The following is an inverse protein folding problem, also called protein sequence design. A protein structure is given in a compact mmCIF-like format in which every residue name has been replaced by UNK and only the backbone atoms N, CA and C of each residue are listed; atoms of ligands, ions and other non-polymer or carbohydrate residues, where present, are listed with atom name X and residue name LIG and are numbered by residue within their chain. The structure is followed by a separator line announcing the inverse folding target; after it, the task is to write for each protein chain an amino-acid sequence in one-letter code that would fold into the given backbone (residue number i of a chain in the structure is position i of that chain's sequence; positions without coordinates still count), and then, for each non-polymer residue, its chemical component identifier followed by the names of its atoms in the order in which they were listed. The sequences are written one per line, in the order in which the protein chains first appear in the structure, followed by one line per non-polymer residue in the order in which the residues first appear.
data_IF_441111104258
#
_entry.id   IF_441111104258
#
_cell.length_a   1.000
_cell.length_b   1.000
_cell.length_c   1.000
_cell.angle_alpha   90.00
_cell.angle_beta   90.00
_cell.angle_gamma   90.00
#
_symmetry.space_group_name_H-M   'P 1'
#
loop_
_entity.id
_entity.type
_entity.pdbx_description
1 polymer ?
#
# COMPACT_ATOMS: atom_id res chain seq x y z
N UNK A 1 21.80 -58.06 55.28
CA UNK A 1 21.00 -56.88 54.57
C UNK A 1 21.97 -57.55 53.31
N UNK A 2 21.69 -56.98 52.00
CA UNK A 2 22.18 -57.19 50.79
C UNK A 2 23.21 -55.74 50.45
N UNK A 3 24.36 -56.33 50.04
CA UNK A 3 25.40 -55.09 49.96
C UNK A 3 24.92 -54.37 48.89
N UNK A 4 24.78 -52.90 48.62
CA UNK A 4 24.50 -52.54 47.25
C UNK A 4 25.30 -52.68 46.12
N UNK A 5 24.99 -52.48 44.98
CA UNK A 5 25.69 -52.65 43.77
C UNK A 5 25.83 -51.62 43.64
N UNK A 6 27.47 -51.15 44.30
CA UNK A 6 28.18 -49.80 43.43
C UNK A 6 28.96 -49.50 42.54
N UNK A 7 29.20 -50.85 41.43
CA UNK A 7 29.64 -50.83 40.07
C UNK A 7 28.41 -50.72 38.99
N UNK A 8 27.28 -51.27 39.69
CA UNK A 8 26.28 -50.47 38.47
C UNK A 8 25.93 -49.22 38.73
N UNK A 9 25.89 -48.56 40.22
CA UNK A 9 25.41 -47.44 40.68
C UNK A 9 26.34 -45.70 39.87
N UNK A 10 27.76 -46.93 40.02
CA UNK A 10 29.21 -46.04 39.46
C UNK A 10 28.67 -45.94 38.02
N UNK A 11 28.70 -46.79 37.43
CA UNK A 11 28.49 -46.70 36.00
C UNK A 11 27.24 -45.89 35.65
N UNK A 12 25.96 -45.81 36.16
CA UNK A 12 24.44 -45.14 36.13
C UNK A 12 25.03 -43.57 36.41
N UNK A 13 26.13 -43.21 37.60
CA UNK A 13 26.35 -41.88 37.80
C UNK A 13 27.48 -41.57 36.72
N UNK A 14 28.44 -42.03 36.77
CA UNK A 14 29.12 -41.65 35.30
C UNK A 14 28.75 -41.33 34.43
N UNK A 15 28.00 -42.19 33.52
CA UNK A 15 27.08 -41.94 32.57
C UNK A 15 26.28 -40.72 32.46
N UNK A 16 25.65 -40.24 33.31
CA UNK A 16 24.88 -39.41 33.53
C UNK A 16 23.38 -38.85 33.02
N UNK A 17 23.15 -40.03 32.70
CA UNK A 17 21.80 -40.46 31.54
C UNK A 17 20.87 -39.88 32.76
N UNK A 18 20.79 -40.82 34.06
CA UNK A 18 19.75 -40.39 35.49
C UNK A 18 19.87 -39.54 36.12
N UNK A 19 19.11 -39.30 36.53
CA UNK A 19 19.00 -37.95 38.09
C UNK A 19 19.44 -39.13 39.20
N UNK A 20 20.00 -38.68 39.82
CA UNK A 20 20.46 -39.39 41.62
C UNK A 20 19.28 -39.99 42.39
N UNK A 21 17.86 -39.63 42.07
CA UNK A 21 16.73 -39.82 42.94
C UNK A 21 16.96 -41.17 42.16
N UNK A 22 16.24 -41.08 40.36
CA UNK A 22 16.04 -41.85 39.72
C UNK A 22 16.94 -43.79 40.15
N UNK A 23 18.06 -43.41 40.09
CA UNK A 23 19.50 -44.49 40.10
C UNK A 23 19.12 -44.65 41.80
N UNK A 24 19.18 -43.65 42.83
CA UNK A 24 18.75 -44.19 43.87
C UNK A 24 17.63 -45.12 44.34
N UNK A 25 16.29 -44.99 43.56
CA UNK A 25 14.77 -45.45 43.61
C UNK A 25 15.07 -46.80 43.38
N UNK A 26 16.25 -47.07 42.24
CA UNK A 26 16.38 -48.40 41.27
C UNK A 26 17.10 -49.07 42.03
N UNK A 27 18.21 -48.89 43.00
CA UNK A 27 19.15 -49.71 43.76
C UNK A 27 18.59 -49.68 45.30
N UNK A 28 17.66 -49.01 46.01
CA UNK A 28 16.59 -49.24 47.02
C UNK A 28 17.81 -48.32 48.03
N UNK A 29 18.74 -47.33 47.68
CA UNK A 29 19.25 -46.50 48.46
C UNK A 29 18.69 -45.45 48.73
N UNK A 30 19.83 -44.12 49.39
CA UNK A 30 19.05 -43.22 49.63
C UNK A 30 20.16 -42.40 48.21
N UNK A 31 19.90 -41.04 47.55
CA UNK A 31 20.99 -40.19 46.88
C UNK A 31 21.43 -39.59 47.87
N UNK A 32 21.45 -39.25 48.79
CA UNK A 32 22.07 -38.86 49.61
C UNK A 32 23.59 -39.91 49.79
N UNK A 33 23.59 -40.93 50.02
CA UNK A 33 24.27 -42.22 50.26
C UNK A 33 25.19 -42.35 48.51
N UNK A 34 24.71 -42.20 47.68
CA UNK A 34 25.10 -42.21 46.19
C UNK A 34 26.55 -40.70 46.54
N UNK A 35 25.88 -39.63 46.57
CA UNK A 35 26.97 -38.57 46.57
C UNK A 35 27.83 -38.54 47.40
N UNK A 36 27.49 -39.34 49.04
CA UNK A 36 28.90 -39.33 49.84
C UNK A 36 29.63 -40.26 49.45
N UNK A 37 29.46 -41.25 48.65
CA UNK A 37 30.51 -42.47 47.73
C UNK A 37 31.14 -41.51 46.84
N UNK A 38 30.45 -40.68 46.12
CA UNK A 38 30.83 -40.12 44.47
C UNK A 38 32.17 -39.17 44.89
N UNK A 39 32.08 -38.62 46.36
CA UNK A 39 33.02 -37.83 47.10
C UNK A 39 33.86 -38.23 47.27
N UNK A 40 33.53 -39.56 48.27
CA UNK A 40 34.95 -40.71 48.48
C UNK A 40 35.68 -40.72 47.67
N UNK A 41 34.85 -41.60 46.52
CA UNK A 41 35.58 -42.56 45.18
C UNK A 41 36.13 -41.27 44.25
N UNK A 42 35.47 -40.35 43.76
CA UNK A 42 35.78 -39.19 42.83
C UNK A 42 35.56 -39.43 42.06
N UNK A 43 34.03 -39.83 42.01
CA UNK A 43 33.16 -40.09 40.73
C UNK A 43 32.96 -38.83 40.06
N UNK A 44 33.71 -38.62 38.43
CA UNK A 44 33.30 -38.03 37.66
C UNK A 44 31.91 -38.02 36.88
N UNK A 45 31.48 -37.14 36.55
CA UNK A 45 29.80 -37.31 35.58
C UNK A 45 29.89 -36.60 34.66
N UNK A 46 29.91 -36.97 33.31
CA UNK A 46 29.97 -36.40 31.47
C UNK A 46 28.74 -35.65 31.44
N UNK A 47 28.19 -34.70 32.12
CA UNK A 47 26.98 -33.72 31.94
C UNK A 47 27.70 -33.13 30.84
N UNK A 48 28.68 -33.08 30.51
CA UNK A 48 29.57 -31.74 29.66
C UNK A 48 28.82 -31.81 28.10
N UNK A 49 29.03 -33.20 27.83
CA UNK A 49 28.66 -33.52 26.53
C UNK A 49 27.47 -33.53 26.20
N UNK A 50 26.39 -33.64 26.79
CA UNK A 50 24.57 -33.89 27.02
C UNK A 50 24.63 -32.45 26.91
N UNK A 51 25.41 -31.14 27.99
CA UNK A 51 24.66 -30.09 28.24
C UNK A 51 25.22 -29.38 27.08
N UNK A 52 25.94 -29.31 26.51
CA UNK A 52 27.09 -29.23 24.90
C UNK A 52 25.66 -29.46 23.52
N UNK A 53 25.52 -30.36 23.53
CA UNK A 53 24.53 -31.40 22.75
C UNK A 53 23.03 -30.40 22.26
N UNK A 54 22.78 -30.08 23.90
CA UNK A 54 21.22 -29.39 23.78
C UNK A 54 21.79 -27.94 24.10
N UNK A 55 22.41 -27.34 23.99
CA UNK A 55 23.44 -25.90 23.51
C UNK A 55 23.56 -25.81 22.38
N UNK A 56 23.84 -26.55 21.41
CA UNK A 56 24.06 -26.44 19.83
C UNK A 56 22.91 -26.88 19.44
N UNK A 57 22.42 -27.65 19.27
CA UNK A 57 20.82 -27.39 19.35
C UNK A 57 19.78 -26.45 19.29
N UNK A 58 19.94 -25.83 20.33
CA UNK A 58 18.85 -24.46 20.41
C UNK A 58 19.77 -23.76 20.26
N UNK A 59 20.89 -23.36 19.84
CA UNK A 59 21.39 -22.31 18.76
C UNK A 59 20.99 -22.31 17.59
N UNK A 60 21.28 -23.46 17.25
CA UNK A 60 21.09 -23.64 15.87
C UNK A 60 19.47 -23.49 15.42
N UNK A 61 18.75 -24.12 15.87
CA UNK A 61 16.79 -23.35 16.39
C UNK A 61 16.88 -21.71 16.37
N UNK A 62 17.69 -21.39 17.08
CA UNK A 62 17.74 -20.44 16.79
C UNK A 62 18.06 -19.22 15.76
N UNK A 63 19.48 -19.68 15.40
CA UNK A 63 19.84 -19.52 14.74
C UNK A 63 19.13 -19.38 12.94
N UNK A 64 18.30 -20.60 12.80
CA UNK A 64 17.57 -20.98 11.59
C UNK A 64 16.49 -19.91 11.93
N UNK A 65 15.59 -19.86 12.70
CA UNK A 65 14.75 -18.99 13.07
C UNK A 65 15.02 -16.95 12.90
N UNK A 66 16.47 -16.77 13.35
CA UNK A 66 16.52 -15.72 13.18
C UNK A 66 16.85 -15.24 11.15
N UNK A 67 17.17 -16.44 10.76
CA UNK A 67 17.73 -16.24 9.51
C UNK A 67 16.12 -16.31 8.53
N UNK A 68 15.23 -17.23 8.78
CA UNK A 68 14.17 -17.04 8.32
C UNK A 68 12.64 -15.74 8.40
N UNK A 69 13.41 -15.30 9.57
CA UNK A 69 12.52 -14.03 9.94
C UNK A 69 13.43 -13.02 9.28
N UNK A 70 14.32 -12.74 9.19
CA UNK A 70 15.54 -11.72 8.32
C UNK A 70 15.01 -12.19 6.92
N UNK A 71 14.87 -13.37 6.40
CA UNK A 71 14.52 -13.36 4.93
C UNK A 71 12.93 -12.83 4.75
N UNK A 72 12.58 -13.16 5.27
CA UNK A 72 10.63 -12.75 5.61
C UNK A 72 10.68 -11.15 5.48
N UNK A 73 11.57 -10.60 6.16
CA UNK A 73 11.29 -9.21 6.44
C UNK A 73 12.19 -8.55 5.62
N UNK A 74 12.71 -8.91 4.79
CA UNK A 74 14.11 -8.62 3.73
C UNK A 74 12.88 -8.51 2.51
N UNK A 75 12.74 -9.46 2.29
CA UNK A 75 11.44 -9.84 1.07
C UNK A 75 10.24 -9.13 1.30
N UNK A 76 9.67 -9.18 2.30
CA UNK A 76 8.56 -8.25 3.26
C UNK A 76 8.95 -6.65 2.13
N UNK A 77 9.92 -6.05 3.10
CA UNK A 77 10.54 -4.52 2.30
C UNK A 77 10.53 -4.40 0.70
N UNK A 78 11.03 -5.80 0.70
CA UNK A 78 11.32 -5.52 -1.07
C UNK A 78 10.07 -5.40 -2.00
N UNK A 79 8.82 -6.29 -1.47
CA UNK A 79 7.69 -6.29 -1.86
C UNK A 79 7.39 -5.01 -1.70
N UNK A 80 7.18 -4.71 -0.55
CA UNK A 80 6.48 -2.83 -0.49
C UNK A 80 7.21 -2.01 -1.35
N UNK A 81 8.64 -1.72 -0.90
CA UNK A 81 9.27 -1.15 -1.82
C UNK A 81 9.19 -1.37 -3.51
N UNK A 82 9.01 -2.18 -4.29
CA UNK A 82 8.76 -2.57 -5.23
C UNK A 82 6.86 -2.01 -5.86
N UNK A 83 6.30 -2.27 -4.44
CA UNK A 83 4.74 -1.94 -4.54
C UNK A 83 4.67 -0.42 -4.54
N UNK A 84 5.47 0.49 -4.29
CA UNK A 84 5.70 1.62 -3.45
C UNK A 84 6.14 2.53 -4.77
N UNK A 85 7.19 2.21 -5.50
CA UNK A 85 7.74 2.27 -6.46
C UNK A 85 6.58 2.32 -7.82
N UNK A 86 5.99 1.33 -7.74
CA UNK A 86 4.73 0.60 -8.65
C UNK A 86 3.82 2.33 -8.76
N UNK A 87 3.52 2.01 -7.85
CA UNK A 87 2.59 3.11 -7.18
C UNK A 87 2.86 4.57 -7.47
N UNK A 88 3.88 4.91 -6.97
CA UNK A 88 4.83 6.49 -7.43
C UNK A 88 4.69 6.49 -8.90
N UNK A 89 5.16 6.08 -9.74
CA UNK A 89 5.29 5.81 -11.21
C UNK A 89 3.63 5.87 -12.12
N UNK A 90 3.03 5.34 -11.47
CA UNK A 90 1.66 5.69 -11.79
C UNK A 90 0.86 6.96 -11.61
N UNK A 91 0.95 7.26 -10.49
CA UNK A 91 0.55 8.04 -9.97
C UNK A 91 1.48 9.90 -10.47
N UNK A 92 2.69 9.36 -11.07
CA UNK A 92 3.27 10.75 -12.08
C UNK A 92 3.28 10.15 -13.12
N UNK A 93 2.66 9.57 -13.89
CA UNK A 93 2.29 9.36 -15.28
C UNK A 93 0.96 9.97 -14.98
N UNK A 94 -0.25 9.67 -14.55
CA UNK A 94 -1.08 10.41 -14.26
C UNK A 94 -0.86 12.29 -13.71
N UNK A 95 -0.54 12.54 -13.21
CA UNK A 95 0.25 13.29 -13.58
C UNK A 95 0.52 14.63 -14.42
N UNK A 96 1.22 13.72 -15.30
CA UNK A 96 1.77 13.95 -16.46
C UNK A 96 0.37 14.03 -17.50
N UNK A 97 -0.19 13.22 -17.46
CA UNK A 97 -1.35 13.08 -18.56
C UNK A 97 -2.52 14.08 -17.85
N UNK A 98 -2.74 14.50 -17.04
CA UNK A 98 -4.10 15.33 -16.20
C UNK A 98 -3.24 16.47 -16.94
N UNK A 99 -2.19 17.60 -16.85
CA UNK A 99 -1.61 17.77 -17.44
C UNK A 99 -1.35 18.54 -19.02
N UNK A 100 -1.03 17.68 -19.73
CA UNK A 100 -0.83 17.41 -21.22
C UNK A 100 -2.65 17.82 -21.59
N UNK A 101 -3.44 16.68 -20.93
CA UNK A 101 -5.31 17.13 -21.28
C UNK A 101 -5.30 18.38 -20.98
N UNK A 102 -4.90 18.96 -19.73
CA UNK A 102 -5.45 20.41 -19.21
C UNK A 102 -4.90 21.91 -20.48
N UNK A 103 -3.37 21.77 -20.74
CA UNK A 103 -2.86 21.86 -21.73
C UNK A 103 -3.85 22.04 -23.50
N UNK A 104 -4.23 20.61 -23.92
CA UNK A 104 -5.03 20.70 -24.78
C UNK A 104 -6.13 21.58 -24.40
N UNK A 105 -6.80 21.03 -23.93
CA UNK A 105 -8.49 22.34 -23.25
C UNK A 105 -8.19 23.31 -23.65
N UNK A 106 -6.91 24.04 -22.94
CA UNK A 106 -7.03 25.55 -22.73
C UNK A 106 -6.44 25.84 -24.51
N UNK A 107 -5.84 25.29 -25.55
CA UNK A 107 -5.38 25.22 -26.61
C UNK A 107 -6.95 25.64 -27.21
N UNK A 108 -7.71 24.41 -27.13
CA UNK A 108 -9.00 24.41 -27.66
C UNK A 108 -10.06 25.62 -27.03
N UNK A 109 -9.44 25.94 -26.17
CA UNK A 109 -10.76 27.53 -26.42
C UNK A 109 -9.88 28.88 -26.58
N UNK A 110 -8.81 28.62 -26.69
CA UNK A 110 -7.82 29.77 -27.44
C UNK A 110 -8.53 29.56 -29.11
N UNK A 111 -8.56 28.67 -29.68
CA UNK A 111 -9.20 28.19 -30.97
C UNK A 111 -10.77 28.59 -31.40
N UNK A 112 -11.37 28.00 -30.52
CA UNK A 112 -12.99 28.68 -30.42
C UNK A 112 -12.94 30.16 -29.37
N UNK A 113 -11.89 30.81 -28.79
CA UNK A 113 -12.05 32.43 -28.74
C UNK A 113 -11.62 32.71 -30.03
N UNK A 114 -10.76 32.17 -30.87
CA UNK A 114 -10.47 32.99 -32.45
C UNK A 114 -11.36 32.45 -33.14
N UNK A 115 -12.49 31.53 -33.23
CA UNK A 115 -13.39 31.82 -33.94
C UNK A 115 -14.75 32.37 -33.49
N UNK A 116 -15.02 32.64 -32.80
CA UNK A 116 -15.86 33.76 -32.09
C UNK A 116 -15.04 35.09 -32.19
N UNK A 117 -14.47 35.43 -32.36
CA UNK A 117 -14.06 36.85 -32.53
C UNK A 117 -14.11 37.14 -33.87
N UNK A 118 -14.13 36.35 -34.92
CA UNK A 118 -14.51 36.74 -36.10
C UNK A 118 -15.18 36.15 -37.01
N UNK A 119 -16.68 36.18 -36.44
CA UNK A 119 -17.56 35.10 -37.22
C UNK A 119 -18.24 35.74 -38.31
N UNK A 120 -17.79 36.95 -38.76
CA UNK A 120 -18.00 37.49 -39.85
C UNK A 120 -18.05 36.63 -41.32
N UNK A 121 -16.43 37.04 -40.64
CA UNK A 121 -15.04 36.28 -41.85
C UNK A 121 -15.51 34.59 -42.33
N UNK A 122 -15.95 34.07 -41.17
CA UNK A 122 -16.18 32.74 -41.13
C UNK A 122 -17.52 32.34 -42.34
N UNK A 123 -18.57 33.56 -41.60
CA UNK A 123 -19.42 33.06 -42.63
C UNK A 123 -19.32 33.88 -44.19
N UNK A 124 -18.61 34.73 -44.38
CA UNK A 124 -18.02 35.16 -45.65
C UNK A 124 -17.78 34.07 -46.45
N UNK A 125 -16.96 33.37 -45.65
CA UNK A 125 -15.88 32.51 -46.33
C UNK A 125 -16.67 31.10 -47.17
N UNK A 126 -18.00 31.32 -46.13
CA UNK A 126 -19.13 29.83 -46.77
C UNK A 126 -19.72 30.59 -48.00
N UNK A 127 -20.15 31.76 -47.59
CA UNK A 127 -20.77 32.72 -48.88
C UNK A 127 -19.73 32.44 -50.17
N UNK A 128 -18.37 32.76 -50.46
CA UNK A 128 -17.59 32.46 -51.22
C UNK A 128 -17.14 31.00 -51.41
N UNK A 129 -17.58 29.79 -50.92
CA UNK A 129 -17.48 28.65 -50.79
C UNK A 129 -18.23 27.71 -51.61
N UNK A 130 -19.46 28.67 -51.78
CA UNK A 130 -21.03 28.23 -52.21
C UNK A 130 -20.90 27.82 -53.69
N UNK A 131 -21.05 26.47 -53.83
CA UNK A 131 -21.02 25.49 -55.23
C UNK A 131 -21.97 24.53 -55.32
N UNK A 132 -23.52 25.03 -55.15
CA UNK A 132 -24.01 23.85 -55.54
C UNK A 132 -24.03 23.57 -56.96
N UNK A 133 -24.56 21.82 -56.71
CA UNK A 133 -24.93 20.63 -57.18
C UNK A 133 -26.07 21.31 -58.53
N UNK A 134 -26.06 20.18 -59.38
CA UNK A 134 -27.36 20.27 -60.36
C UNK A 134 -28.65 20.26 -59.64
N UNK A 135 -28.92 19.92 -58.63
CA UNK A 135 -30.14 20.49 -57.89
C UNK A 135 -30.24 20.91 -56.82
N UNK A 136 -29.32 22.30 -56.77
CA UNK A 136 -29.03 23.15 -56.18
C UNK A 136 -28.44 22.79 -54.90
N UNK A 137 -27.72 21.86 -54.60
CA UNK A 137 -27.47 21.37 -53.14
C UNK A 137 -26.21 21.96 -52.90
N UNK A 138 -25.76 22.00 -51.49
CA UNK A 138 -24.62 22.17 -51.39
C UNK A 138 -23.67 21.78 -49.92
N UNK A 139 -24.17 20.60 -49.87
CA UNK A 139 -23.71 19.48 -48.59
C UNK A 139 -22.34 19.95 -48.32
N UNK A 140 -21.65 20.83 -48.66
CA UNK A 140 -20.14 20.84 -48.16
C UNK A 140 -20.42 21.84 -47.19
N UNK A 141 -21.03 22.98 -48.10
CA UNK A 141 -21.10 24.56 -47.30
C UNK A 141 -22.21 24.59 -46.19
N UNK A 142 -23.31 23.72 -46.54
CA UNK A 142 -24.30 23.56 -44.90
C UNK A 142 -23.83 22.73 -44.39
N UNK A 143 -22.49 21.94 -44.06
CA UNK A 143 -21.47 21.03 -43.13
C UNK A 143 -21.27 22.50 -42.54
N UNK A 144 -20.26 23.21 -43.17
CA UNK A 144 -19.40 24.10 -43.19
C UNK A 144 -20.43 25.12 -42.23
N UNK A 145 -21.39 25.61 -42.70
CA UNK A 145 -22.01 26.67 -42.33
C UNK A 145 -22.15 26.20 -40.80
N UNK A 146 -23.24 25.14 -40.60
CA UNK A 146 -23.70 24.09 -39.03
C UNK A 146 -22.12 24.06 -38.05
N UNK A 147 -20.68 24.34 -38.52
CA UNK A 147 -20.12 23.55 -37.79
C UNK A 147 -19.40 25.25 -37.36
N UNK A 148 -19.41 26.44 -37.90
CA UNK A 148 -19.12 27.63 -38.07
C UNK A 148 -20.42 28.31 -36.80
N UNK A 149 -21.81 27.51 -36.39
CA UNK A 149 -22.76 27.85 -36.29
C UNK A 149 -22.82 28.43 -34.64
N UNK A 150 -23.64 29.43 -34.38
CA UNK A 150 -23.89 29.31 -32.71
C UNK A 150 -24.36 28.46 -31.73
N UNK A 151 -25.09 27.64 -32.10
CA UNK A 151 -25.33 26.74 -31.31
C UNK A 151 -24.11 25.35 -31.47
N UNK A 152 -23.41 24.87 -32.09
CA UNK A 152 -22.31 24.34 -32.54
C UNK A 152 -20.95 24.85 -31.51
N UNK A 153 -20.91 26.49 -31.43
CA UNK A 153 -19.90 27.03 -30.85
C UNK A 153 -20.22 26.95 -29.38
N UNK A 154 -21.45 27.19 -28.80
CA UNK A 154 -21.92 27.25 -27.63
C UNK A 154 -22.17 25.60 -26.87
N UNK A 155 -21.98 24.98 -27.68
CA UNK A 155 -21.89 23.14 -27.51
C UNK A 155 -20.47 23.02 -27.41
N UNK A 156 -19.55 23.27 -28.12
CA UNK A 156 -17.77 23.03 -27.77
C UNK A 156 -17.52 24.05 -26.48
N UNK A 157 -18.15 25.11 -26.19
CA UNK A 157 -17.83 25.70 -24.69
C UNK A 157 -17.96 25.21 -23.93
N UNK A 158 -19.34 24.44 -23.33
CA UNK A 158 -19.83 23.57 -22.60
C UNK A 158 -19.03 22.33 -22.66
N UNK A 159 -19.11 21.61 -23.62
CA UNK A 159 -18.26 20.33 -23.72
C UNK A 159 -16.36 20.67 -22.70
N UNK A 160 -15.95 21.57 -23.65
CA UNK A 160 -14.45 22.23 -22.80
C UNK A 160 -14.99 22.54 -21.30
N UNK A 161 -15.99 23.11 -21.33
CA UNK A 161 -16.14 23.37 -19.47
C UNK A 161 -16.18 22.25 -18.33
N UNK A 162 -17.01 21.24 -18.85
CA UNK A 162 -16.69 20.31 -18.36
C UNK A 162 -15.67 19.39 -18.44
N UNK A 163 -15.09 18.77 -19.65
CA UNK A 163 -13.68 18.92 -19.69
C UNK A 163 -12.58 19.71 -18.72
N UNK A 164 -12.83 20.92 -18.60
CA UNK A 164 -11.83 21.30 -17.77
C UNK A 164 -12.17 21.43 -15.61
N UNK A 165 -13.46 21.32 -15.72
CA UNK A 165 -13.78 20.89 -14.52
C UNK A 165 -13.74 19.24 -13.89
N UNK A 166 -13.80 18.73 -14.76
CA UNK A 166 -12.85 17.33 -14.75
C UNK A 166 -11.63 16.92 -14.20
N UNK A 167 -10.65 18.03 -15.14
CA UNK A 167 -9.56 17.62 -15.50
C UNK A 167 -9.06 18.39 -13.82
N UNK A 168 -9.54 19.49 -13.51
CA UNK A 168 -9.49 20.32 -11.87
C UNK A 168 -9.41 19.11 -11.23
N UNK A 169 -10.25 18.40 -11.05
CA UNK A 169 -11.06 17.27 -10.25
C UNK A 169 -9.80 16.43 -9.88
N UNK A 170 -9.69 15.85 -11.03
CA UNK A 170 -8.12 14.90 -10.84
C UNK A 170 -7.41 15.61 -10.99
N UNK A 171 -6.76 16.73 -11.06
CA UNK A 171 -5.56 17.38 -10.69
C UNK A 171 -5.35 17.65 -9.07
N UNK A 172 -7.06 17.98 -8.15
CA UNK A 172 -6.40 17.71 -6.84
C UNK A 172 -6.28 16.57 -6.18
N UNK A 173 -7.16 15.63 -7.20
CA UNK A 173 -6.75 14.36 -6.05
C UNK A 173 -5.19 13.66 -6.47
N UNK A 174 -4.67 14.18 -7.34
CA UNK A 174 -3.28 13.29 -8.00
C UNK A 174 -2.37 14.72 -6.69
N UNK A 175 -2.35 15.61 -6.74
CA UNK A 175 -1.73 16.72 -5.85
C UNK A 175 -2.22 15.91 -4.28
N UNK A 176 -3.06 15.75 -3.81
CA UNK A 176 -3.66 15.58 -2.39
C UNK A 176 -4.05 16.49 -2.21
N UNK A 177 -4.31 18.06 -2.79
CA UNK A 177 -4.93 18.95 -2.75
C UNK A 177 -6.38 18.48 -2.09
N UNK A 178 -6.38 18.27 -0.82
CA UNK A 178 -8.14 18.38 0.34
C UNK A 178 -8.62 19.68 -0.03
N UNK A 179 -10.57 19.20 -0.34
CA UNK A 179 -10.76 20.49 -0.16
C UNK A 179 -11.15 21.08 1.17
N UNK A 180 -10.73 22.61 1.48
CA UNK A 180 -11.20 22.45 3.31
C UNK A 180 -12.43 22.56 3.32
N UNK A 181 -12.82 21.41 3.49
CA UNK A 181 -14.47 21.39 3.48
C UNK A 181 -14.43 22.86 4.55
N UNK A 182 -15.56 24.20 3.96
CA UNK A 182 -15.78 25.16 4.74
C UNK A 182 -16.18 24.49 6.21
N UNK A 183 -15.41 24.91 7.14
CA UNK A 183 -15.73 24.23 8.28
C UNK A 183 -16.98 24.37 8.99
N UNK A 184 -18.08 23.54 8.59
CA UNK A 184 -19.23 23.65 9.31
C UNK A 184 -20.21 24.30 8.95
N UNK A 185 -21.10 24.43 7.70
CA UNK A 185 -22.41 25.31 7.26
C UNK A 185 -22.84 24.41 8.82
N UNK A 186 -23.54 24.89 9.69
CA UNK A 186 -24.11 25.19 10.86
C UNK A 186 -25.67 24.73 10.53
N UNK A 187 -25.17 23.75 10.55
CA UNK A 187 -26.86 22.51 10.83
C UNK A 187 -27.32 23.23 11.46
N UNK A 188 -28.48 24.02 11.80
CA UNK A 188 -29.47 24.27 12.98
C UNK A 188 -29.32 25.67 13.05
N UNK A 189 -29.52 26.62 11.86
CA UNK A 189 -30.41 27.80 12.44
C UNK A 189 -31.69 28.12 11.13
N UNK A 190 -33.04 27.92 11.76
CA UNK A 190 -33.80 27.86 10.37
C UNK A 190 -34.52 29.20 10.83
N UNK A 191 -34.80 30.08 9.68
CA UNK A 191 -35.19 31.23 9.55
C UNK A 191 -36.01 31.96 10.74
N UNK A 192 -36.68 30.58 11.73
CA UNK A 192 -37.59 30.54 12.34
C UNK A 192 -37.08 30.75 14.06
N UNK A 193 -35.92 30.15 14.14
CA UNK A 193 -34.74 31.08 15.04
C UNK A 193 -34.32 32.52 15.51
N UNK A 194 -34.82 33.01 14.43
CA UNK A 194 -34.24 34.49 14.27
C UNK A 194 -35.98 35.60 15.01
N UNK A 195 -37.15 35.07 14.98
CA UNK A 195 -38.20 35.56 14.75
C UNK A 195 -38.43 35.20 16.04
N UNK A 196 -38.17 34.96 17.08
CA UNK A 196 -38.64 33.92 18.51
C UNK A 196 -37.76 34.83 19.65
N UNK A 197 -37.20 35.77 19.06
CA UNK A 197 -36.29 36.63 20.44
C UNK A 197 -37.03 37.98 20.24
N UNK A 198 -38.40 37.97 20.88
CA UNK A 198 -38.77 39.40 21.34
C UNK A 198 -40.19 38.98 22.26
N UNK A 199 -40.61 38.39 23.10
CA UNK A 199 -41.48 38.48 24.13
C UNK A 199 -41.32 38.39 25.65
#
# INVERSE_FOLDING_TARGET
MATPDWEAIESAYRAGVLSLREIASQHGISDTAIRKRAKKEEWTRDLAAKVKAKADDLVRKREVRAKVRSENQISERELVEATAEAIANVRMEHRGDIKRARELANLLFSELSAECADVESLHKLGELMLSPDDKGQDKLNDLYHKIISMPQRVKSMKDLSDTLKTLIGLEREAYSIKEDEPSSVNKGTSLNDFYNTNS
#
